data_IF_594058234450
#
_entry.id   IF_594058234450
#
_cell.length_a   1.000
_cell.length_b   1.000
_cell.length_c   1.000
_cell.angle_alpha   90.00
_cell.angle_beta   90.00
_cell.angle_gamma   90.00
#
_symmetry.space_group_name_H-M   'P 1'
#
loop_
_entity.id
_entity.type
_entity.pdbx_description
1 polymer ?
#
# COMPACT_ATOMS: atom_id res chain seq x y z
N UNK A 1 23.25 -6.76 -17.03
CA UNK A 1 22.67 -7.58 -16.08
C UNK A 1 22.01 -7.07 -14.73
N UNK A 2 21.03 -7.18 -13.98
CA UNK A 2 20.48 -6.67 -13.14
C UNK A 2 21.07 -7.60 -11.85
N UNK A 3 20.96 -6.77 -10.58
CA UNK A 3 20.94 -7.49 -9.37
C UNK A 3 19.87 -8.19 -8.62
N UNK A 4 18.72 -7.79 -8.99
CA UNK A 4 17.66 -7.92 -8.77
C UNK A 4 16.46 -7.76 -9.42
N UNK A 5 15.46 -9.30 -9.92
CA UNK A 5 14.39 -9.09 -10.10
C UNK A 5 13.43 -9.01 -9.73
N UNK A 6 12.37 -7.65 -9.23
CA UNK A 6 11.13 -7.79 -8.83
C UNK A 6 9.63 -7.73 -9.76
N UNK A 7 8.80 -9.45 -9.18
CA UNK A 7 7.51 -9.57 -9.59
C UNK A 7 6.87 -8.80 -9.38
N UNK A 8 5.99 -7.88 -9.37
CA UNK A 8 4.96 -7.35 -9.27
C UNK A 8 4.97 -6.09 -8.70
N UNK A 9 4.18 -4.64 -9.72
CA UNK A 9 4.91 -3.46 -9.55
C UNK A 9 3.73 -3.13 -8.35
N UNK A 10 3.02 -3.78 -7.44
CA UNK A 10 2.47 -3.00 -6.51
C UNK A 10 3.04 -2.86 -4.95
N UNK A 11 2.59 -1.50 -4.11
CA UNK A 11 2.89 -1.61 -3.03
C UNK A 11 4.66 -2.10 -2.55
N UNK A 12 4.19 -3.12 -2.55
CA UNK A 12 5.45 -3.99 -1.43
C UNK A 12 6.61 -4.00 -2.68
N UNK A 13 6.44 -3.90 -3.89
CA UNK A 13 7.13 -4.19 -4.92
C UNK A 13 7.92 -3.14 -5.31
N UNK A 14 7.35 -2.25 -5.56
CA UNK A 14 8.30 -0.53 -5.87
C UNK A 14 8.63 -0.06 -4.44
N UNK A 15 7.98 -0.41 -3.62
CA UNK A 15 8.83 -0.60 -2.19
C UNK A 15 10.03 -0.72 -1.79
N UNK A 16 10.20 -1.74 -2.45
CA UNK A 16 11.16 -2.96 -2.60
C UNK A 16 12.14 -2.18 -3.38
N UNK A 17 11.74 -2.06 -4.81
CA UNK A 17 12.23 -1.72 -5.49
C UNK A 17 13.24 -0.35 -5.51
N UNK A 18 12.25 0.77 -4.86
CA UNK A 18 12.87 1.68 -4.74
C UNK A 18 13.96 1.73 -3.17
N UNK A 19 14.23 0.79 -2.72
CA UNK A 19 14.71 0.50 -1.44
C UNK A 19 15.98 -0.14 -2.18
N UNK A 20 15.96 -0.81 -3.13
CA UNK A 20 17.51 -1.71 -3.20
C UNK A 20 18.20 -0.79 -4.64
N UNK A 21 17.24 -0.14 -5.38
CA UNK A 21 17.85 1.07 -6.56
C UNK A 21 18.59 2.13 -5.70
N UNK A 22 17.92 2.80 -4.39
CA UNK A 22 18.54 4.02 -3.94
C UNK A 22 19.63 2.92 -3.05
N UNK A 23 20.06 2.36 -2.91
CA UNK A 23 21.61 1.76 -2.28
C UNK A 23 22.48 1.17 -3.76
N UNK A 24 22.27 1.52 -4.79
CA UNK A 24 22.76 1.18 -6.13
C UNK A 24 22.86 -0.24 -6.56
N UNK A 25 21.45 -0.57 -6.68
CA UNK A 25 21.20 -1.64 -7.13
C UNK A 25 20.58 -1.58 -8.40
N UNK A 26 20.63 -2.58 -9.37
CA UNK A 26 20.13 -2.55 -10.80
C UNK A 26 19.62 -3.52 -11.04
N UNK A 27 17.96 -2.52 -10.48
CA UNK A 27 16.54 -3.24 -10.29
C UNK A 27 16.12 -3.24 -11.47
N UNK A 28 15.40 -4.51 -11.96
CA UNK A 28 14.29 -4.38 -12.50
C UNK A 28 12.89 -4.66 -12.03
N UNK A 29 11.95 -4.12 -12.22
CA UNK A 29 10.04 -4.42 -11.65
C UNK A 29 9.60 -5.21 -13.32
N UNK A 30 8.95 -6.07 -13.16
CA UNK A 30 7.53 -6.46 -13.76
C UNK A 30 6.66 -6.61 -13.33
N UNK A 31 5.57 -6.27 -14.03
CA UNK A 31 4.29 -6.74 -13.75
C UNK A 31 3.63 -7.26 -15.09
N UNK A 32 2.64 -7.65 -15.13
CA UNK A 32 1.63 -8.30 -16.35
C UNK A 32 0.21 -6.77 -16.57
N UNK A 33 0.27 -6.35 -15.48
CA UNK A 33 -0.91 -5.31 -15.85
C UNK A 33 0.41 -3.79 -16.68
N UNK A 34 -0.17 -3.29 -17.14
CA UNK A 34 0.04 -2.00 -18.16
C UNK A 34 -0.38 -0.70 -17.28
N UNK A 35 -1.49 -0.85 -16.67
CA UNK A 35 -1.67 0.24 -15.97
C UNK A 35 -1.58 0.18 -14.51
N UNK A 36 -0.09 0.71 -13.85
CA UNK A 36 -0.04 0.10 -12.47
C UNK A 36 -0.79 0.97 -11.46
N UNK A 37 -1.14 0.13 -10.04
CA UNK A 37 -1.92 0.82 -9.56
C UNK A 37 -3.55 1.04 -9.81
N UNK A 38 -4.07 0.59 -10.74
CA UNK A 38 -5.33 0.54 -10.82
C UNK A 38 -6.16 -0.30 -10.33
N UNK A 39 -5.52 -2.07 -9.33
CA UNK A 39 -6.00 -3.00 -8.79
C UNK A 39 -7.00 -2.02 -7.82
N UNK A 40 -8.50 -2.62 -8.04
CA UNK A 40 -9.42 -2.26 -7.08
C UNK A 40 -9.36 -3.10 -5.67
N UNK A 41 -9.01 -2.03 -4.67
CA UNK A 41 -8.68 -2.25 -3.32
C UNK A 41 -9.89 -1.39 -2.75
N UNK A 42 -9.59 -1.80 -1.19
CA UNK A 42 -10.34 -0.80 -0.08
C UNK A 42 -9.73 0.66 0.04
N UNK A 43 -8.71 0.51 -0.80
CA UNK A 43 -7.54 1.55 -0.19
C UNK A 43 -7.24 2.01 1.28
N UNK A 44 -7.30 1.42 2.41
CA UNK A 44 -7.39 1.58 3.06
C UNK A 44 -6.08 1.25 3.59
N UNK A 45 -5.47 1.73 4.40
CA UNK A 45 -3.92 1.73 5.28
C UNK A 45 -4.22 2.10 6.95
N UNK A 46 -3.30 1.55 7.36
CA UNK A 46 -3.29 1.78 8.78
C UNK A 46 -2.33 2.74 9.48
N UNK A 47 -2.42 3.85 10.42
CA UNK A 47 -1.61 4.43 10.44
C UNK A 47 -0.35 4.33 10.49
N UNK A 48 0.19 3.07 11.41
CA UNK A 48 1.34 2.67 11.63
C UNK A 48 2.00 2.40 10.27
N UNK A 49 1.10 1.58 8.85
CA UNK A 49 1.73 1.80 8.33
C UNK A 49 2.25 2.70 6.82
N UNK A 50 1.33 3.94 6.71
CA UNK A 50 1.70 5.05 6.47
C UNK A 50 2.57 6.05 7.21
N UNK A 51 3.21 5.70 8.22
CA UNK A 51 3.90 6.23 9.00
C UNK A 51 5.40 5.64 8.47
N UNK A 52 5.51 4.32 8.41
CA UNK A 52 6.17 3.24 8.34
C UNK A 52 7.01 3.50 6.66
N UNK A 53 5.72 4.14 5.57
CA UNK A 53 6.30 4.03 4.58
C UNK A 53 5.15 5.17 3.93
N UNK A 54 5.59 6.31 3.98
CA UNK A 54 5.22 7.63 3.61
C UNK A 54 4.76 7.76 2.60
N UNK A 55 3.10 7.76 2.20
CA UNK A 55 2.15 8.15 1.37
C UNK A 55 1.97 9.91 1.11
N UNK A 56 2.04 10.24 -0.59
CA UNK A 56 2.06 11.87 -0.88
C UNK A 56 0.63 12.15 0.23
N UNK A 57 0.57 13.03 0.55
CA UNK A 57 -0.60 13.48 0.85
C UNK A 57 -1.84 14.16 -0.03
N UNK A 58 -1.22 13.96 -1.42
CA UNK A 58 -2.11 14.29 -2.61
C UNK A 58 -2.99 12.95 -2.91
N UNK A 59 -2.18 11.78 -2.58
CA UNK A 59 -3.04 10.64 -2.68
C UNK A 59 -4.08 10.09 -1.01
N UNK A 60 -4.04 10.67 -0.52
CA UNK A 60 -5.36 10.95 0.48
C UNK A 60 -6.20 11.09 0.77
N UNK A 61 -7.20 10.55 0.43
CA UNK A 61 -8.63 10.78 -0.40
C UNK A 61 -9.09 11.29 1.22
N UNK A 62 -9.38 10.51 2.64
CA UNK A 62 -9.78 10.86 3.80
C UNK A 62 -8.89 10.35 4.99
N UNK A 63 -9.32 10.57 5.78
CA UNK A 63 -8.83 10.52 6.91
C UNK A 63 -9.70 9.86 7.63
N UNK A 64 -9.58 8.38 8.25
CA UNK A 64 -10.24 7.70 9.18
C UNK A 64 -9.99 7.74 10.62
N UNK A 65 -11.14 8.25 11.43
CA UNK A 65 -11.23 8.46 13.09
C UNK A 65 -11.82 7.13 13.35
N UNK A 66 -12.51 6.31 13.39
CA UNK A 66 -13.43 5.24 13.67
C UNK A 66 -13.92 4.06 12.58
N UNK A 67 -14.24 2.99 13.16
CA UNK A 67 -14.55 1.68 12.84
C UNK A 67 -15.77 0.83 13.61
N UNK A 68 -16.57 0.89 12.71
CA UNK A 68 -17.72 0.36 13.52
C UNK A 68 -17.66 -1.62 13.13
N UNK A 69 -18.08 -2.34 14.21
CA UNK A 69 -17.96 -3.59 13.74
C UNK A 69 -19.44 -3.95 14.48
N UNK A 70 -20.16 -4.70 13.08
CA UNK A 70 -21.71 -4.99 12.56
C UNK A 70 -21.76 -6.41 12.88
N UNK A 71 -22.35 -7.30 13.92
CA UNK A 71 -22.70 -8.55 14.48
C UNK A 71 -23.49 -8.97 13.24
N UNK A 72 -23.76 -10.36 13.05
CA UNK A 72 -24.55 -11.05 12.31
C UNK A 72 -25.89 -10.78 12.92
N UNK A 73 -26.53 -10.74 14.23
CA UNK A 73 -27.53 -10.38 14.96
C UNK A 73 -27.62 -8.55 15.24
N UNK A 74 -26.72 -7.48 14.04
CA UNK A 74 -27.22 -6.38 13.91
C UNK A 74 -26.51 -5.47 15.22
N UNK A 75 -25.73 -6.25 15.90
CA UNK A 75 -25.36 -5.29 17.07
C UNK A 75 -24.14 -4.69 16.63
N UNK A 76 -24.00 -3.04 17.04
CA UNK A 76 -22.85 -2.48 16.55
C UNK A 76 -21.92 -1.87 18.10
N UNK A 77 -20.93 -2.06 17.65
CA UNK A 77 -19.77 -1.68 18.32
C UNK A 77 -18.47 -0.96 17.68
N UNK A 78 -18.81 0.47 18.07
CA UNK A 78 -17.83 1.37 17.65
C UNK A 78 -16.49 2.02 18.25
N UNK A 79 -15.04 1.86 17.46
CA UNK A 79 -14.08 1.92 17.93
C UNK A 79 -13.77 3.18 17.54
N UNK A 80 -12.83 3.95 18.59
CA UNK A 80 -12.45 5.55 17.99
C UNK A 80 -10.95 5.42 18.17
N UNK A 81 -10.25 5.87 16.88
CA UNK A 81 -8.92 6.75 17.05
C UNK A 81 -8.68 7.49 18.43
#
# INVERSE_FOLDING_TARGET
>A
MYDAIIVGAGPAGNVAALRLSSKGHRVAVLDWRFDIGDKLCTGIVGTECGEAFPIPSELIYRQANSATFISPNGREFGVVS
#
